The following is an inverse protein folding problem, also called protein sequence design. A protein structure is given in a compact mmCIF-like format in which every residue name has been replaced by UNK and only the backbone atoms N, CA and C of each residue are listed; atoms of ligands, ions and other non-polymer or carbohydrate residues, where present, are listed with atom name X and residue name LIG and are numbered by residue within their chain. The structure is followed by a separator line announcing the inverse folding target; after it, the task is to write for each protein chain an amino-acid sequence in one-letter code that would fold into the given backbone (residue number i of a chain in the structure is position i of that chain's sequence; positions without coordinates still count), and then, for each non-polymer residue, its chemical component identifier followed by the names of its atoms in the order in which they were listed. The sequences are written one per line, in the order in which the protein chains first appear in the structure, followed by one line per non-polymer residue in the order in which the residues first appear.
data_IF_930803438136
#
_entry.id   IF_930803438136
#
_cell.length_a   1.000
_cell.length_b   1.000
_cell.length_c   1.000
_cell.angle_alpha   90.00
_cell.angle_beta   90.00
_cell.angle_gamma   90.00
#
_symmetry.space_group_name_H-M   'P 1'
#
loop_
_entity.id
_entity.type
_entity.pdbx_description
1 polymer ?
#
# COMPACT_ATOMS: atom_id res chain seq x y z
N UNK A 1 11.21 15.20 -15.58
CA UNK A 1 10.36 15.50 -14.63
C UNK A 1 9.78 14.79 -13.76
N UNK A 2 10.46 14.06 -12.44
CA UNK A 2 9.99 13.63 -11.16
C UNK A 2 9.76 14.48 -10.41
N UNK A 3 8.87 15.34 -10.48
CA UNK A 3 8.04 16.21 -9.26
C UNK A 3 6.77 15.37 -9.07
N UNK A 4 6.42 15.15 -7.75
CA UNK A 4 5.48 14.64 -6.57
C UNK A 4 5.48 13.22 -6.32
N UNK A 5 6.75 12.69 -5.88
CA UNK A 5 6.30 11.44 -4.59
C UNK A 5 5.89 12.52 -3.27
N UNK A 6 6.09 13.51 -3.44
CA UNK A 6 5.81 14.23 -1.84
C UNK A 6 4.57 15.21 -1.49
N UNK A 7 3.57 14.79 -1.05
CA UNK A 7 2.85 15.94 -0.01
C UNK A 7 1.56 16.22 -0.94
N UNK A 8 0.89 15.82 -2.21
CA UNK A 8 -0.41 16.57 -2.72
C UNK A 8 -1.49 15.91 -2.68
N UNK A 9 -1.49 14.54 -2.62
CA UNK A 9 -2.70 13.47 -2.90
C UNK A 9 -3.16 12.28 -1.45
N UNK A 10 -3.04 13.67 -0.72
CA UNK A 10 -3.34 12.90 1.11
C UNK A 10 -4.45 14.16 1.20
N UNK A 11 -4.84 14.96 0.72
CA UNK A 11 -6.11 15.92 1.25
C UNK A 11 -7.24 15.61 1.33
N UNK A 12 -7.53 13.89 0.75
CA UNK A 12 -9.12 13.92 0.36
C UNK A 12 -9.23 12.51 0.86
N UNK A 13 -8.70 11.61 0.95
CA UNK A 13 -9.12 10.05 1.25
C UNK A 13 -8.25 10.29 2.72
N UNK A 14 -9.68 10.37 3.46
CA UNK A 14 -9.58 10.18 5.02
C UNK A 14 -8.87 8.45 4.96
N UNK A 15 -7.56 8.68 5.37
CA UNK A 15 -6.85 7.58 6.26
C UNK A 15 -6.61 8.11 7.47
N UNK A 16 -7.52 7.57 8.72
CA UNK A 16 -6.91 8.02 10.22
C UNK A 16 -5.77 7.34 10.19
N UNK A 17 -4.80 7.60 9.93
CA UNK A 17 -3.28 6.79 10.31
C UNK A 17 -3.05 7.62 11.78
N UNK A 18 -3.11 6.52 12.79
CA UNK A 18 -2.51 6.14 13.89
C UNK A 18 -2.21 7.46 14.34
N UNK A 19 -2.47 8.35 14.74
CA UNK A 19 -2.41 9.30 16.19
C UNK A 19 -3.79 9.20 16.34
N UNK A 20 -3.71 8.21 17.47
CA UNK A 20 -4.63 7.97 18.50
C UNK A 20 -4.33 9.22 19.48
N UNK A 21 -5.80 10.26 19.54
CA UNK A 21 -5.79 10.94 20.75
C UNK A 21 -5.86 10.31 21.65
N UNK A 22 -4.71 10.33 22.41
CA UNK A 22 -4.68 9.19 24.00
C UNK A 22 -5.79 10.53 25.09
N UNK A 23 -6.60 10.70 25.29
CA UNK A 23 -6.98 11.54 26.30
C UNK A 23 -6.16 11.32 27.59
N UNK A 24 -5.76 12.80 28.16
CA UNK A 24 -4.90 12.70 29.37
C UNK A 24 -5.48 11.34 30.52
N UNK A 25 -6.67 11.16 30.60
CA UNK A 25 -7.18 9.95 31.20
C UNK A 25 -7.13 8.73 31.35
N UNK A 26 -6.58 8.32 30.62
CA UNK A 26 -5.81 6.84 29.74
C UNK A 26 -4.29 7.04 30.05
N UNK A 27 -3.38 8.21 29.77
CA UNK A 27 -2.36 8.06 30.35
C UNK A 27 -2.00 7.89 31.50
N UNK A 28 -2.47 8.89 32.57
CA UNK A 28 -2.46 8.76 34.05
C UNK A 28 -2.84 7.23 34.35
N UNK A 29 -4.24 6.65 33.63
CA UNK A 29 -4.31 4.77 33.91
C UNK A 29 -3.22 3.98 33.67
N UNK A 30 -2.46 4.18 31.84
CA UNK A 30 -1.57 2.86 31.53
C UNK A 30 0.12 3.56 32.93
N UNK A 31 -0.06 4.82 33.37
CA UNK A 31 1.45 4.15 34.58
C UNK A 31 1.05 3.77 35.75
N UNK A 32 -0.57 4.14 36.24
CA UNK A 32 -0.94 3.22 37.44
C UNK A 32 -0.91 2.25 37.40
N UNK A 33 -1.09 1.05 36.07
CA UNK A 33 -1.40 -0.23 36.27
C UNK A 33 -0.20 -0.85 35.76
N UNK A 34 1.14 0.14 34.86
CA UNK A 34 2.64 -0.35 34.69
C UNK A 34 2.50 -0.68 33.25
N UNK A 35 0.87 -0.42 32.67
CA UNK A 35 0.79 -0.41 31.33
C UNK A 35 2.08 0.36 30.22
N UNK A 36 2.96 0.16 29.35
CA UNK A 36 3.42 0.51 28.67
C UNK A 36 3.08 0.09 26.75
N UNK A 37 3.46 1.37 25.88
CA UNK A 37 3.57 0.83 24.72
C UNK A 37 4.50 0.04 23.94
N UNK A 38 4.31 -1.28 23.52
CA UNK A 38 5.53 -1.83 22.88
C UNK A 38 5.36 -2.00 21.10
N UNK A 39 6.23 -1.14 20.54
CA UNK A 39 6.36 -1.40 18.97
C UNK A 39 7.11 -2.46 18.50
N UNK A 40 6.42 -3.44 17.83
CA UNK A 40 6.81 -4.52 17.24
C UNK A 40 7.91 -4.22 16.03
N UNK A 41 9.11 -4.09 15.49
CA UNK A 41 10.36 -4.40 14.96
C UNK A 41 10.39 -4.80 14.03
N UNK A 42 9.99 -4.69 12.45
CA UNK A 42 10.41 -5.70 11.37
C UNK A 42 11.99 -5.59 10.53
N UNK A 43 12.77 -6.25 10.48
CA UNK A 43 13.76 -5.87 9.29
C UNK A 43 13.55 -4.97 8.43
N UNK A 44 14.84 -3.83 8.87
CA UNK A 44 14.93 -3.29 7.66
C UNK A 44 16.33 -3.15 6.98
N UNK A 45 15.65 -3.81 5.81
CA UNK A 45 16.68 -3.73 5.01
C UNK A 45 17.43 -1.77 4.08
N UNK A 46 18.16 -1.80 4.57
CA UNK A 46 19.12 -0.28 3.88
C UNK A 46 19.46 -0.42 2.71
N UNK A 47 18.87 0.47 1.81
CA UNK A 47 19.20 0.55 0.36
C UNK A 47 20.50 1.43 0.49
N UNK A 48 21.46 0.82 -0.75
CA UNK A 48 22.30 1.52 -1.03
C UNK A 48 21.73 3.01 -2.11
N UNK A 49 21.82 3.98 -1.39
CA UNK A 49 21.02 5.09 -1.92
C UNK A 49 22.18 5.44 -2.58
N UNK A 50 23.51 5.77 -3.27
CA UNK A 50 24.60 5.51 -4.44
C UNK A 50 24.33 4.99 -5.23
N UNK A 51 23.95 3.64 -5.49
CA UNK A 51 23.85 2.73 -6.24
C UNK A 51 22.59 3.23 -6.95
N UNK A 52 21.58 3.51 -5.98
CA UNK A 52 20.12 4.03 -6.66
C UNK A 52 20.14 5.22 -7.84
N UNK A 53 21.03 5.98 -6.88
CA UNK A 53 21.25 7.72 -7.75
C UNK A 53 21.60 7.14 -9.39
N UNK A 54 23.18 6.49 -9.06
CA UNK A 54 23.94 5.70 -10.50
C UNK A 54 22.48 5.16 -11.40
N UNK A 55 21.71 4.45 -11.03
CA UNK A 55 21.19 3.85 -11.84
C UNK A 55 19.66 4.55 -12.02
N UNK A 56 19.57 5.68 -11.59
CA UNK A 56 18.70 6.47 -11.81
C UNK A 56 18.66 7.63 -12.88
N UNK A 57 20.47 7.82 -13.10
CA UNK A 57 21.10 8.93 -14.11
C UNK A 57 20.91 8.06 -15.43
N UNK A 58 21.30 6.43 -15.53
CA UNK A 58 21.49 5.75 -16.57
C UNK A 58 19.92 5.68 -17.01
N UNK A 59 18.88 5.59 -16.44
CA UNK A 59 17.23 5.30 -16.39
C UNK A 59 17.08 6.78 -17.40
N UNK A 60 17.41 7.52 -17.01
CA UNK A 60 17.02 9.17 -17.04
C UNK A 60 17.74 9.01 -19.09
N UNK A 61 19.31 8.73 -19.10
CA UNK A 61 19.44 8.61 -20.32
C UNK A 61 19.00 8.13 -21.44
N UNK A 62 18.51 6.54 -20.92
CA UNK A 62 17.84 5.89 -21.53
C UNK A 62 16.61 6.36 -22.07
N UNK A 63 15.75 6.77 -20.93
CA UNK A 63 14.20 7.71 -21.15
C UNK A 63 14.22 8.47 -22.20
N UNK A 64 15.66 9.32 -22.75
CA UNK A 64 15.38 10.73 -22.96
C UNK A 64 15.25 10.71 -24.33
N UNK A 65 14.97 9.46 -25.48
CA UNK A 65 15.01 9.35 -26.70
C UNK A 65 13.06 9.56 -26.70
N UNK A 66 12.34 9.25 -25.96
CA UNK A 66 10.83 9.01 -25.36
C UNK A 66 10.26 10.33 -25.28
N UNK A 67 8.61 10.16 -25.58
CA UNK A 67 7.89 11.22 -25.02
C UNK A 67 7.41 11.07 -23.71
N UNK A 68 6.87 12.12 -22.85
CA UNK A 68 6.40 11.60 -21.54
C UNK A 68 5.24 10.82 -21.52
N UNK A 69 4.40 11.04 -22.72
CA UNK A 69 2.96 10.51 -23.07
C UNK A 69 3.58 9.07 -23.38
N UNK A 70 4.73 8.48 -23.54
CA UNK A 70 5.03 7.23 -23.85
C UNK A 70 5.58 6.42 -23.00
N UNK A 71 6.32 7.18 -22.05
CA UNK A 71 6.43 6.37 -20.56
C UNK A 71 5.73 6.16 -19.52
N UNK A 72 5.33 4.79 -19.32
CA UNK A 72 4.60 4.54 -18.23
C UNK A 72 4.98 3.73 -17.32
N UNK A 73 4.51 4.14 -16.10
CA UNK A 73 4.89 3.59 -14.50
C UNK A 73 3.56 2.44 -14.47
N UNK A 74 4.25 1.67 -13.97
CA UNK A 74 3.00 0.18 -13.35
C UNK A 74 3.34 0.16 -11.95
N UNK A 75 2.86 0.16 -10.87
CA UNK A 75 2.87 -0.03 -9.70
C UNK A 75 1.94 -0.99 -9.36
N UNK A 76 2.25 -1.80 -8.35
CA UNK A 76 1.26 -2.42 -7.68
C UNK A 76 1.24 -2.02 -5.85
N UNK A 77 -0.03 -1.54 -5.39
CA UNK A 77 -0.08 -1.59 -4.08
C UNK A 77 -1.00 -2.05 -3.35
N UNK A 78 -0.88 -2.77 -2.07
CA UNK A 78 -1.27 -3.94 -1.31
C UNK A 78 -2.26 -3.77 -0.31
N UNK A 79 -3.64 -3.47 -0.37
CA UNK A 79 -4.08 -3.02 1.21
C UNK A 79 -4.87 -4.19 1.58
N UNK A 80 -4.13 -4.06 2.56
CA UNK A 80 -4.00 -5.06 3.76
C UNK A 80 -5.40 -5.04 4.94
N UNK A 81 -6.17 -5.14 4.85
CA UNK A 81 -7.63 -4.98 5.71
C UNK A 81 -7.70 -6.01 6.66
N UNK A 82 -6.84 -7.41 6.80
CA UNK A 82 -6.95 -7.69 8.29
C UNK A 82 -5.60 -7.17 8.88
N UNK A 83 -5.25 -6.47 8.29
CA UNK A 83 -3.47 -6.35 9.37
C UNK A 83 -4.24 -5.61 10.70
N UNK A 84 -3.65 -6.77 11.49
CA UNK A 84 -3.38 -6.29 13.28
C UNK A 84 -2.76 -4.97 13.35
N UNK A 85 -2.79 -3.89 14.78
CA UNK A 85 -2.09 -3.60 14.93
C UNK A 85 -0.46 -3.47 14.76
N UNK A 86 0.87 -2.39 14.75
CA UNK A 86 2.05 -2.88 15.04
C UNK A 86 2.68 -2.90 16.04
N UNK A 87 2.02 -2.68 17.39
CA UNK A 87 2.03 -2.33 18.71
C UNK A 87 0.91 -3.04 19.46
N UNK A 88 1.15 -3.54 20.70
CA UNK A 88 0.29 -3.90 21.90
C UNK A 88 0.45 -2.96 23.00
N UNK A 89 -0.60 -2.68 23.87
CA UNK A 89 -0.22 -2.46 25.60
C UNK A 89 -0.24 -3.23 26.51
N UNK A 90 0.72 -3.77 27.06
CA UNK A 90 0.93 -4.52 27.78
C UNK A 90 1.98 -4.24 29.15
N UNK A 91 1.37 -4.88 29.88
CA UNK A 91 2.30 -5.24 31.22
C UNK A 91 3.54 -5.95 31.43
N UNK A 92 3.57 -6.67 30.40
CA UNK A 92 4.88 -7.37 30.44
C UNK A 92 5.11 -7.37 28.51
N UNK A 93 6.48 -8.15 28.63
CA UNK A 93 6.49 -8.15 27.14
C UNK A 93 5.62 -9.12 26.75
N UNK A 94 4.75 -9.25 25.76
CA UNK A 94 3.99 -9.84 25.19
C UNK A 94 4.54 -10.75 23.35
N UNK A 95 4.59 -12.30 23.62
CA UNK A 95 5.06 -12.97 22.21
C UNK A 95 3.96 -12.37 20.97
N UNK A 96 5.06 -12.22 20.17
CA UNK A 96 4.30 -11.96 19.02
C UNK A 96 3.72 -12.58 17.96
N UNK A 97 2.39 -12.16 17.42
CA UNK A 97 1.03 -12.95 16.55
C UNK A 97 1.62 -12.53 15.10
N UNK A 98 1.11 -13.64 14.83
CA UNK A 98 1.66 -13.58 13.05
C UNK A 98 0.83 -12.81 12.73
N UNK A 99 0.90 -11.84 11.75
CA UNK A 99 -0.14 -10.77 11.14
C UNK A 99 -0.55 -10.98 10.25
N UNK A 100 -1.68 -11.44 9.90
CA UNK A 100 -2.77 -11.18 8.68
C UNK A 100 -2.12 -10.46 7.63
N UNK A 101 -1.58 -11.48 5.96
CA UNK A 101 -1.46 -10.36 5.27
C UNK A 101 -2.69 -10.75 3.97
N UNK A 102 -3.41 -10.97 4.62
CA UNK A 102 -4.19 -10.81 3.47
C UNK A 102 -4.71 -9.40 2.88
N UNK A 103 -4.96 -9.40 2.02
CA UNK A 103 -4.53 -8.43 1.32
C UNK A 103 -5.80 -8.07 0.18
N UNK A 104 -5.57 -6.75 -0.74
CA UNK A 104 -6.80 -6.48 -2.48
C UNK A 104 -5.31 -5.85 -2.73
N UNK A 105 -4.55 -6.35 -3.97
CA UNK A 105 -3.96 -5.51 -4.82
C UNK A 105 -4.52 -4.53 -5.60
N UNK A 106 -3.84 -3.52 -5.66
CA UNK A 106 -4.11 -2.70 -6.88
C UNK A 106 -3.49 -2.41 -7.69
N UNK A 107 -3.08 -2.59 -8.85
CA UNK A 107 -2.18 -2.66 -9.74
C UNK A 107 -3.24 -1.06 -10.14
N UNK A 108 -1.93 0.36 -10.60
CA UNK A 108 -1.90 1.52 -10.89
C UNK A 108 -0.97 1.84 -12.19
N UNK A 109 -1.28 2.34 -13.59
CA UNK A 109 -1.10 2.31 -14.60
C UNK A 109 -1.09 4.23 -15.44
N UNK A 110 -0.20 4.28 -15.60
CA UNK A 110 -0.21 6.22 -15.38
C UNK A 110 1.21 6.75 -16.56
N UNK A 111 0.73 7.42 -17.46
CA UNK A 111 1.86 7.68 -18.19
C UNK A 111 2.84 9.02 -17.58
N UNK A 112 3.71 9.26 -17.87
CA UNK A 112 5.03 10.22 -17.31
C UNK A 112 4.30 11.85 -17.15
N UNK A 113 3.55 12.05 -18.26
CA UNK A 113 2.45 13.32 -18.43
C UNK A 113 1.43 13.34 -18.00
N UNK A 114 0.95 11.86 -17.37
CA UNK A 114 -0.32 11.85 -16.17
C UNK A 114 -1.51 12.54 -17.71
N UNK A 115 -1.89 12.44 -18.63
CA UNK A 115 -2.81 12.09 -19.28
C UNK A 115 -3.26 11.13 -19.75
N UNK A 116 -2.79 10.13 -19.58
CA UNK A 116 -3.33 8.86 -19.54
C UNK A 116 -3.40 7.80 -18.14
N UNK A 117 -4.23 8.26 -17.52
CA UNK A 117 -4.70 7.23 -16.51
C UNK A 117 -5.59 6.12 -16.72
N UNK A 118 -4.70 4.82 -16.58
CA UNK A 118 -6.01 3.64 -16.88
C UNK A 118 -6.61 3.02 -16.19
N UNK A 119 -7.07 2.06 -16.25
CA UNK A 119 -8.41 1.76 -15.28
C UNK A 119 -7.71 1.26 -14.06
N UNK A 120 -7.83 1.10 -12.71
CA UNK A 120 -6.76 0.44 -11.73
C UNK A 120 -7.44 -1.45 -12.24
N UNK A 121 -6.66 -1.66 -11.91
CA UNK A 121 -6.81 -3.24 -11.73
C UNK A 121 -6.61 -3.85 -10.69
N UNK A 122 -7.90 -4.42 -10.28
CA UNK A 122 -7.85 -4.80 -9.07
C UNK A 122 -7.91 -6.12 -8.48
N UNK A 123 -7.23 -7.46 -7.92
CA UNK A 123 -6.98 -8.41 -7.65
C UNK A 123 -6.91 -8.93 -6.16
N UNK A 124 -7.71 -9.82 -6.08
CA UNK A 124 -8.34 -10.10 -4.81
C UNK A 124 -8.46 -11.89 -4.55
N UNK A 125 -8.62 -12.53 -3.24
CA UNK A 125 -8.48 -13.57 -3.21
C UNK A 125 -10.01 -14.14 -3.93
N UNK A 126 -10.70 -13.87 -3.52
CA UNK A 126 -11.92 -14.42 -4.14
C UNK A 126 -12.46 -13.66 -5.30
N UNK A 127 -13.48 -14.39 -6.09
CA UNK A 127 -13.50 -14.13 -7.31
C UNK A 127 -14.76 -12.91 -7.02
N UNK A 128 -15.76 -12.90 -5.83
CA UNK A 128 -16.78 -12.49 -5.53
C UNK A 128 -16.70 -12.18 -3.83
N UNK A 129 -16.14 -11.16 -3.54
CA UNK A 129 -16.29 -10.61 -1.84
C UNK A 129 -17.57 -10.57 -1.46
N UNK A 130 -17.74 -11.46 -0.30
CA UNK A 130 -19.01 -11.70 0.20
C UNK A 130 -19.87 -9.88 0.68
N UNK A 131 -18.94 -9.61 1.21
CA UNK A 131 -19.45 -8.09 1.60
C UNK A 131 -20.35 -7.29 0.56
N UNK A 132 -19.88 -7.29 -1.16
CA UNK A 132 -20.67 -6.85 -1.77
C UNK A 132 -21.84 -7.82 -2.43
N UNK A 133 -22.55 -8.61 -2.10
CA UNK A 133 -23.50 -9.20 -2.02
C UNK A 133 -23.61 -9.93 -3.75
N UNK A 134 -24.61 -9.89 -4.13
CA UNK A 134 -25.43 -10.02 -5.21
C UNK A 134 -25.16 -9.11 -5.71
N UNK A 135 -24.81 -7.72 -5.97
CA UNK A 135 -24.98 -6.75 -6.29
C UNK A 135 -23.42 -5.84 -7.40
N UNK A 136 -22.01 -7.28 -6.59
CA UNK A 136 -21.15 -6.69 -6.85
C UNK A 136 -21.32 -6.90 -8.22
N UNK A 137 -20.57 -5.91 -9.17
CA UNK A 137 -20.48 -5.87 -10.56
C UNK A 137 -19.25 -4.62 -10.72
N UNK A 138 -17.90 -5.10 -10.78
CA UNK A 138 -16.86 -4.42 -10.49
C UNK A 138 -16.03 -3.53 -12.02
N UNK A 139 -17.06 -4.70 -13.20
CA UNK A 139 -16.34 -4.05 -14.34
C UNK A 139 -17.07 -2.89 -14.57
N UNK A 140 -17.68 -1.97 -14.10
CA UNK A 140 -18.50 -0.66 -14.51
C UNK A 140 -17.40 0.29 -14.03
N UNK A 141 -16.57 0.16 -12.92
CA UNK A 141 -15.43 1.07 -12.10
C UNK A 141 -14.25 0.45 -12.31
N UNK A 142 -14.02 -0.79 -12.35
CA UNK A 142 -12.52 -1.08 -12.35
C UNK A 142 -12.38 -2.59 -12.94
N UNK A 143 -11.20 -3.06 -13.41
CA UNK A 143 -11.38 -4.39 -14.13
C UNK A 143 -11.07 -5.22 -13.08
N UNK A 144 -11.40 -6.61 -12.53
CA UNK A 144 -11.40 -7.13 -11.06
C UNK A 144 -10.86 -8.70 -11.65
N UNK A 145 -10.02 -9.15 -10.84
CA UNK A 145 -9.66 -10.60 -11.54
C UNK A 145 -9.33 -11.19 -9.81
N UNK A 146 -9.65 -12.58 -10.15
CA UNK A 146 -9.47 -13.18 -8.74
C UNK A 146 -8.05 -14.01 -8.49
N UNK A 147 -7.13 -13.88 -7.66
CA UNK A 147 -6.01 -15.11 -7.94
C UNK A 147 -6.10 -15.60 -6.17
N UNK A 148 -5.67 -16.74 -6.19
CA UNK A 148 -5.68 -17.64 -4.91
C UNK A 148 -4.39 -16.83 -3.77
N UNK A 149 -3.35 -15.82 -4.36
CA UNK A 149 -2.68 -15.26 -4.08
C UNK A 149 -2.67 -13.89 -3.77
N UNK A 150 -3.90 -13.09 -4.11
CA UNK A 150 -4.10 -12.09 -4.42
C UNK A 150 -3.26 -11.05 -5.05
N UNK A 151 -2.08 -11.41 -6.40
CA UNK A 151 -1.39 -10.81 -6.75
C UNK A 151 -1.75 -10.71 -8.09
N UNK A 152 -0.54 -9.70 -8.74
CA UNK A 152 -0.78 -9.74 -10.47
C UNK A 152 0.19 -10.84 -10.76
N UNK A 153 -0.11 -11.62 -12.01
CA UNK A 153 0.42 -12.67 -12.75
C UNK A 153 0.61 -12.03 -13.91
N UNK A 154 1.59 -13.01 -14.72
CA UNK A 154 1.82 -12.54 -16.06
C UNK A 154 0.53 -12.91 -16.77
N UNK A 155 -0.25 -13.73 -16.46
CA UNK A 155 -1.53 -14.01 -17.17
C UNK A 155 -2.73 -12.29 -17.16
N UNK A 156 -2.88 -11.96 -16.08
CA UNK A 156 -3.91 -10.88 -15.58
C UNK A 156 -3.26 -9.85 -16.24
N UNK A 157 -1.64 -9.79 -16.53
CA UNK A 157 -0.80 -8.81 -17.68
C UNK A 157 -0.95 -8.68 -18.52
N UNK A 158 -1.42 -10.24 -19.27
CA UNK A 158 -1.59 -10.13 -20.60
C UNK A 158 -2.85 -10.30 -21.31
N UNK A 159 -4.19 -10.21 -20.17
CA UNK A 159 -5.36 -10.37 -20.42
C UNK A 159 -5.99 -8.61 -20.95
#
# INVERSE_FOLDING_TARGET
VMKAKTGHFEENCYIVCTRRYVSPSRVTACTRWGISHHRLHGEAASADMTAIAARRAELQQTLAGYSPDDIYNFDETGLFYKLGPSGTLATAPVAGHKKSKERITVALFCNASGTDLRKPIVIAHAKRPRCFGKTFQPALYTEYFSNAKAWMTSVIFQD
#
